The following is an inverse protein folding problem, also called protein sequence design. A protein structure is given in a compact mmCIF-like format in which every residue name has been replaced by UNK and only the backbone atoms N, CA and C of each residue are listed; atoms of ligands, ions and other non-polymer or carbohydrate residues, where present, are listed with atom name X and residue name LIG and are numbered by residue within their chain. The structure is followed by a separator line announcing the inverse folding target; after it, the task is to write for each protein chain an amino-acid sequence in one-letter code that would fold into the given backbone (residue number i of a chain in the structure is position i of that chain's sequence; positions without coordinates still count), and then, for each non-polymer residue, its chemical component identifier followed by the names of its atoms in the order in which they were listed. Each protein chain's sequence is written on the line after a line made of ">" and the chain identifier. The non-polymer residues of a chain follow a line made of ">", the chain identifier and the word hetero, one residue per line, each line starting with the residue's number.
data_IF_368653305136
#
_entry.id   IF_368653305136
#
_cell.length_a   1.000
_cell.length_b   1.000
_cell.length_c   1.000
_cell.angle_alpha   90.00
_cell.angle_beta   90.00
_cell.angle_gamma   90.00
#
_symmetry.space_group_name_H-M   'P 1'
#
loop_
_entity.id
_entity.type
_entity.pdbx_description
1 polymer ?
#
# COMPACT_ATOMS: atom_id res chain seq x y z
N UNK A 1 -21.32 -49.22 22.77
CA UNK A 1 -19.95 -48.88 21.57
C UNK A 1 -20.62 -47.80 20.71
N UNK A 2 -21.75 -47.25 20.60
CA UNK A 2 -22.22 -46.42 19.49
C UNK A 2 -21.81 -45.04 19.96
N UNK A 3 -21.91 -45.00 21.51
CA UNK A 3 -21.88 -43.79 22.63
C UNK A 3 -20.30 -43.22 22.25
N UNK A 4 -19.38 -44.34 22.35
CA UNK A 4 -18.11 -43.97 22.84
C UNK A 4 -17.94 -43.27 21.28
N UNK A 5 -17.97 -44.35 20.02
CA UNK A 5 -18.20 -43.70 18.48
C UNK A 5 -18.28 -42.34 18.50
N UNK A 6 -18.96 -41.67 18.92
CA UNK A 6 -19.87 -40.72 18.61
C UNK A 6 -19.12 -39.23 19.38
N UNK A 7 -18.63 -39.97 20.88
CA UNK A 7 -17.63 -38.55 21.16
C UNK A 7 -16.51 -38.82 20.78
N UNK A 8 -15.77 -39.43 20.06
CA UNK A 8 -14.25 -39.34 19.10
C UNK A 8 -14.88 -38.74 18.14
N UNK A 9 -16.21 -38.96 16.93
CA UNK A 9 -16.01 -37.98 16.33
C UNK A 9 -16.32 -36.62 16.56
N UNK A 10 -17.21 -36.53 17.68
CA UNK A 10 -17.53 -35.05 17.98
C UNK A 10 -15.92 -34.66 18.25
N UNK A 11 -15.15 -35.06 19.15
CA UNK A 11 -13.86 -34.80 19.50
C UNK A 11 -13.15 -33.98 18.40
N UNK A 12 -13.37 -34.93 17.30
CA UNK A 12 -12.00 -34.47 16.04
C UNK A 12 -12.92 -33.23 15.12
N UNK A 13 -14.19 -32.94 15.67
CA UNK A 13 -14.80 -31.34 14.86
C UNK A 13 -14.18 -30.50 15.36
N UNK A 14 -14.10 -30.45 17.04
CA UNK A 14 -13.52 -29.24 17.62
C UNK A 14 -11.82 -28.72 17.64
N UNK A 15 -11.65 -29.79 16.82
CA UNK A 15 -9.80 -29.19 16.60
C UNK A 15 -10.00 -28.75 14.76
N UNK A 16 -11.09 -28.57 14.37
CA UNK A 16 -10.91 -27.85 12.72
C UNK A 16 -11.03 -26.55 12.64
N UNK A 17 -11.07 -25.96 13.73
CA UNK A 17 -10.94 -24.57 13.53
C UNK A 17 -10.35 -23.26 14.17
N UNK A 18 -9.14 -23.78 14.65
CA UNK A 18 -7.90 -23.13 14.25
C UNK A 18 -6.89 -22.32 12.97
N UNK A 19 -8.18 -21.23 12.87
CA UNK A 19 -7.81 -20.10 12.14
C UNK A 19 -6.63 -19.71 11.98
N UNK A 20 -5.36 -19.87 11.83
CA UNK A 20 -3.97 -19.73 12.32
C UNK A 20 -4.01 -18.13 11.07
N UNK A 21 -4.78 -17.15 12.28
CA UNK A 21 -5.33 -15.53 11.36
C UNK A 21 -3.45 -15.30 11.07
N UNK A 22 -2.77 -15.10 10.27
CA UNK A 22 -1.41 -14.43 10.65
C UNK A 22 -1.47 -13.49 11.59
N UNK A 23 -0.41 -13.21 12.18
CA UNK A 23 -0.30 -12.32 13.08
C UNK A 23 0.07 -10.65 12.86
N UNK A 24 -0.68 -9.95 13.06
CA UNK A 24 -0.46 -9.12 12.53
C UNK A 24 0.21 -8.09 14.05
N UNK A 25 1.67 -8.33 13.13
CA UNK A 25 2.63 -7.02 13.86
C UNK A 25 2.82 -5.88 13.76
N UNK A 26 3.03 -5.21 14.93
CA UNK A 26 3.02 -3.94 14.79
C UNK A 26 4.10 -2.99 14.36
N UNK A 27 4.59 -2.32 13.45
CA UNK A 27 5.72 -1.62 12.95
C UNK A 27 5.55 -0.26 13.11
N UNK A 28 6.63 0.33 13.71
CA UNK A 28 6.72 2.09 13.45
C UNK A 28 7.96 2.11 12.61
N UNK A 29 7.28 3.36 11.85
CA UNK A 29 7.96 4.03 11.10
C UNK A 29 8.89 5.24 11.03
N UNK A 30 9.74 5.91 10.95
CA UNK A 30 10.11 7.39 10.80
C UNK A 30 9.66 8.03 9.93
N UNK A 31 9.07 8.99 10.25
CA UNK A 31 9.18 9.79 9.25
C UNK A 31 10.27 9.88 8.05
N UNK A 32 9.90 9.65 6.67
CA UNK A 32 11.07 9.73 5.77
C UNK A 32 10.47 10.42 4.08
N UNK A 33 11.89 10.96 3.78
CA UNK A 33 11.51 11.52 2.43
C UNK A 33 12.36 11.12 1.38
N UNK A 34 11.63 10.67 0.37
CA UNK A 34 12.46 9.93 -0.75
C UNK A 34 12.33 11.27 -2.26
N UNK A 35 13.26 11.87 -2.66
CA UNK A 35 13.64 12.68 -4.06
C UNK A 35 13.92 12.20 -4.99
N UNK A 36 12.24 12.05 -5.88
CA UNK A 36 12.56 11.54 -7.22
C UNK A 36 13.23 12.29 -8.07
N UNK A 37 13.79 11.50 -8.67
CA UNK A 37 14.73 12.43 -10.13
C UNK A 37 13.84 12.89 -10.96
N UNK A 38 12.84 13.09 -10.84
CA UNK A 38 11.95 14.13 -11.70
C UNK A 38 11.22 14.97 -10.92
N UNK A 39 11.45 16.34 -12.67
CA UNK A 39 11.41 17.74 -12.03
C UNK A 39 9.56 18.18 -11.41
N UNK A 40 9.26 18.77 -10.76
CA UNK A 40 7.29 18.73 -10.41
C UNK A 40 7.03 19.18 -11.93
N UNK A 41 7.68 19.65 -12.76
CA UNK A 41 6.77 20.22 -13.91
C UNK A 41 6.64 19.51 -14.35
N UNK A 42 7.77 18.39 -14.92
CA UNK A 42 7.38 17.29 -15.67
C UNK A 42 6.38 15.76 -14.93
N UNK A 43 6.71 16.13 -14.19
CA UNK A 43 5.33 15.39 -13.72
C UNK A 43 3.54 16.07 -13.62
N UNK A 44 3.90 17.43 -13.37
CA UNK A 44 2.48 17.69 -13.76
C UNK A 44 1.91 17.44 -15.34
N UNK A 45 3.05 17.87 -16.14
CA UNK A 45 2.55 18.14 -17.59
C UNK A 45 1.76 16.43 -18.05
N UNK A 46 2.07 15.47 -17.30
CA UNK A 46 1.73 14.33 -17.65
C UNK A 46 0.00 14.15 -16.78
N UNK A 47 -0.63 15.21 -16.72
CA UNK A 47 -1.69 15.05 -16.02
C UNK A 47 -1.93 15.10 -14.76
N UNK A 48 -1.06 14.61 -13.95
CA UNK A 48 -1.36 14.20 -12.69
C UNK A 48 -2.08 15.75 -11.92
N UNK A 49 -2.88 16.04 -10.80
CA UNK A 49 -3.19 17.27 -10.36
C UNK A 49 -3.14 17.03 -9.06
N UNK A 50 -3.10 18.22 -7.70
CA UNK A 50 -3.29 18.19 -6.70
C UNK A 50 -4.32 17.39 -6.05
N UNK A 51 -4.62 16.29 -5.65
CA UNK A 51 -5.80 15.45 -5.02
C UNK A 51 -5.66 14.30 -5.12
N UNK A 52 -5.08 14.04 -6.62
CA UNK A 52 -4.57 12.46 -7.20
C UNK A 52 -4.49 11.79 -6.03
N UNK A 53 -4.89 10.43 -6.18
CA UNK A 53 -3.88 9.47 -5.68
C UNK A 53 -3.12 8.37 -6.55
N UNK A 54 -1.85 7.97 -6.49
CA UNK A 54 -0.49 7.26 -7.48
C UNK A 54 0.23 6.18 -6.36
N UNK A 55 0.13 5.76 -7.43
CA UNK A 55 0.75 4.43 -6.71
C UNK A 55 2.91 4.45 -7.26
N UNK A 56 3.24 4.64 -6.34
CA UNK A 56 4.79 4.51 -6.14
C UNK A 56 5.71 3.21 -5.27
N UNK A 57 5.82 2.73 -7.24
CA UNK A 57 6.75 1.33 -6.90
C UNK A 57 8.16 1.26 -6.99
N UNK A 58 8.87 1.16 -5.53
CA UNK A 58 10.11 0.68 -5.08
C UNK A 58 10.35 -0.50 -4.51
N UNK A 59 11.61 -1.49 -5.47
CA UNK A 59 11.97 -2.39 -4.99
C UNK A 59 10.91 -3.21 -4.40
N UNK A 60 9.95 -3.70 -5.00
CA UNK A 60 8.30 -4.37 -4.87
C UNK A 60 7.87 -4.09 -3.91
N UNK A 61 7.79 -2.57 -3.18
CA UNK A 61 7.29 -2.07 -2.40
C UNK A 61 6.20 -0.70 -3.05
N UNK A 62 5.21 -0.93 -2.94
CA UNK A 62 4.09 -0.22 -3.57
C UNK A 62 3.58 0.57 -2.57
N UNK A 63 3.54 2.26 -2.63
CA UNK A 63 3.22 2.99 -1.79
C UNK A 63 2.36 4.20 -2.80
N UNK A 64 1.08 4.17 -1.91
CA UNK A 64 -0.09 4.95 -2.39
C UNK A 64 0.39 6.32 -1.85
N UNK A 65 0.76 7.35 -2.44
CA UNK A 65 0.00 8.37 -1.83
C UNK A 65 -0.79 9.58 -2.77
N UNK A 66 -0.47 11.09 -2.12
CA UNK A 66 -1.74 11.68 -2.51
C UNK A 66 -0.81 12.69 -3.30
N UNK A 67 -1.23 13.39 -4.33
CA UNK A 67 -0.26 14.17 -4.99
C UNK A 67 -0.92 15.62 -4.48
N UNK A 68 0.20 16.43 -3.86
CA UNK A 68 -0.05 17.65 -2.90
C UNK A 68 1.09 18.37 -2.93
N UNK A 69 1.16 20.11 -2.60
CA UNK A 69 1.80 20.89 -2.43
C UNK A 69 2.13 20.92 -0.95
N UNK A 70 1.34 20.39 0.18
CA UNK A 70 1.45 20.13 1.67
C UNK A 70 2.07 18.74 1.78
N UNK A 71 2.55 18.58 2.77
CA UNK A 71 2.98 17.47 4.00
C UNK A 71 1.70 17.13 4.63
N UNK A 72 1.26 15.75 4.40
CA UNK A 72 0.24 15.29 5.14
C UNK A 72 1.05 14.50 6.14
N UNK A 73 0.71 14.67 7.56
CA UNK A 73 0.72 13.98 9.18
C UNK A 73 0.25 12.68 8.73
N UNK A 74 -0.98 12.26 8.06
CA UNK A 74 -1.65 10.74 8.01
C UNK A 74 -1.32 10.01 7.02
N UNK A 75 -1.16 10.28 6.37
CA UNK A 75 -0.73 9.58 4.99
C UNK A 75 0.23 10.16 4.09
N UNK A 76 0.77 8.60 2.86
CA UNK A 76 1.99 9.40 2.15
C UNK A 76 1.88 10.82 1.37
N UNK A 77 2.78 11.67 0.92
CA UNK A 77 2.37 12.62 0.10
C UNK A 77 3.16 12.85 -1.04
N UNK A 78 3.11 13.01 -2.38
CA UNK A 78 4.04 13.15 -3.22
C UNK A 78 3.82 14.79 -3.38
N UNK A 79 5.27 15.86 -3.26
CA UNK A 79 4.86 17.15 -2.62
C UNK A 79 5.59 17.41 -4.43
N UNK A 80 4.68 18.32 -5.15
CA UNK A 80 4.46 19.17 -6.44
C UNK A 80 4.90 20.69 -6.06
N UNK A 81 5.83 21.11 -6.40
CA UNK A 81 6.18 22.60 -6.38
C UNK A 81 7.63 22.85 -6.34
N UNK A 82 8.37 21.92 -5.77
CA UNK A 82 9.72 22.26 -5.98
C UNK A 82 10.50 22.08 -7.03
N UNK A 83 11.96 22.08 -6.91
CA UNK A 83 12.88 21.56 -8.00
C UNK A 83 12.39 20.25 -9.07
N UNK A 84 12.26 19.61 -7.56
CA UNK A 84 11.81 17.99 -7.62
C UNK A 84 10.66 17.46 -7.25
N UNK A 85 10.08 16.78 -7.23
CA UNK A 85 8.88 16.02 -6.90
C UNK A 85 9.59 14.89 -5.41
N UNK A 86 9.22 15.38 -4.22
CA UNK A 86 9.45 14.60 -3.06
C UNK A 86 8.29 13.55 -2.68
N UNK A 87 8.38 12.28 -2.55
CA UNK A 87 7.73 11.23 -1.86
C UNK A 87 7.99 11.36 -0.06
N UNK A 88 6.85 11.98 0.97
CA UNK A 88 6.83 12.10 1.99
C UNK A 88 6.18 10.93 2.36
N UNK A 89 6.51 10.17 3.66
CA UNK A 89 6.24 8.99 3.93
C UNK A 89 6.11 10.01 5.84
N UNK A 90 4.93 9.96 6.69
CA UNK A 90 4.84 10.31 7.54
C UNK A 90 5.25 9.35 8.45
N UNK A 91 5.53 9.13 9.82
CA UNK A 91 6.17 8.79 10.80
C UNK A 91 4.85 8.24 11.37
N UNK A 92 4.52 6.87 11.26
CA UNK A 92 3.20 6.37 11.54
C UNK A 92 3.55 4.80 12.23
N UNK A 93 2.24 4.22 13.14
CA UNK A 93 2.58 2.87 12.91
C UNK A 93 1.54 2.26 12.32
N UNK A 94 2.16 1.15 11.28
CA UNK A 94 1.64 0.25 10.56
C UNK A 94 1.75 -0.90 11.40
N UNK A 95 0.70 -2.00 9.92
CA UNK A 95 0.41 -3.13 10.21
C UNK A 95 1.22 -3.68 9.41
N UNK A 96 2.04 -4.75 9.97
CA UNK A 96 2.90 -5.79 8.89
C UNK A 96 1.70 -7.07 9.01
N UNK A 97 1.56 -7.71 7.69
CA UNK A 97 0.88 -8.55 7.40
C UNK A 97 1.35 -9.64 6.02
N UNK A 98 0.74 -10.84 6.12
CA UNK A 98 1.44 -11.39 4.72
C UNK A 98 1.33 -10.77 3.38
N UNK A 99 1.79 -10.50 2.61
CA UNK A 99 1.94 -10.33 1.59
C UNK A 99 0.96 -10.72 0.55
N UNK A 100 -0.13 -10.18 0.55
CA UNK A 100 -1.60 -10.94 -0.27
C UNK A 100 -0.99 -9.94 -1.64
N UNK A 101 -0.86 -10.51 -2.85
CA UNK A 101 -0.71 -10.23 -3.72
C UNK A 101 -1.80 -9.92 -4.95
N UNK A 102 -3.32 -9.96 -3.98
CA UNK A 102 -4.17 -9.63 -4.69
C UNK A 102 -4.91 -8.34 -3.64
N UNK A 103 -4.26 -7.32 -3.63
CA UNK A 103 -4.95 -6.06 -2.85
C UNK A 103 -5.68 -5.27 -4.23
N UNK A 104 -7.14 -5.85 -4.04
CA UNK A 104 -8.16 -4.89 -4.70
C UNK A 104 -8.28 -3.49 -3.95
N UNK A 105 -7.60 -2.55 -4.88
CA UNK A 105 -7.28 -1.55 -4.53
C UNK A 105 -6.71 -0.77 -5.32
N UNK A 106 -5.27 -0.93 -6.51
CA UNK A 106 -5.20 -0.16 -7.81
C UNK A 106 -5.45 -0.20 -8.74
N UNK A 107 -6.09 0.52 -9.45
CA UNK A 107 -5.88 0.65 -10.68
C UNK A 107 -4.94 0.60 -11.05
N UNK A 108 -4.59 -0.30 -11.91
CA UNK A 108 -3.16 -0.17 -13.14
C UNK A 108 -3.74 0.37 -14.30
N UNK A 109 -3.30 1.74 -14.36
CA UNK A 109 -3.26 2.19 -15.97
C UNK A 109 -1.64 2.33 -16.28
N UNK A 110 -1.26 1.09 -17.49
CA UNK A 110 -0.37 1.36 -17.83
C UNK A 110 -0.49 0.98 -19.66
N UNK A 111 -0.39 2.34 -19.94
CA UNK A 111 -0.72 2.36 -21.73
C UNK A 111 0.46 3.09 -22.65
N UNK A 112 0.82 2.89 -23.71
CA UNK A 112 1.38 3.25 -24.55
C UNK A 112 1.01 4.57 -24.99
N UNK A 113 1.39 5.62 -25.07
CA UNK A 113 1.23 6.83 -25.66
C UNK A 113 1.92 7.17 -27.25
N UNK A 114 0.72 7.39 -27.85
CA UNK A 114 1.49 7.62 -29.41
C UNK A 114 1.15 9.36 -29.61
N UNK A 115 1.78 10.24 -29.37
CA UNK A 115 1.07 11.64 -29.65
C UNK A 115 1.44 11.65 -31.33
N UNK A 116 0.52 12.60 -31.81
CA UNK A 116 -0.19 12.62 -33.14
C UNK A 116 -0.22 14.58 -32.88
N UNK A 117 0.45 14.72 -34.04
CA UNK A 117 0.93 16.06 -34.47
C UNK A 117 -0.50 16.90 -34.96
#
# INVERSE_FOLDING_TARGET
>A
MRKILLMILLSMLLVSCASSRPARVGATFKESEIVLDLSSAAFLSHGYVAGDWIGVEADNMLIRARVSDERSNQYPTLLVGGENVVLHIPGNTAVLGPYKKDVSGSIHVGGTFVFTL
#
